data_IF_562027704547
#
_entry.id   IF_562027704547
#
_cell.length_a   1.000
_cell.length_b   1.000
_cell.length_c   1.000
_cell.angle_alpha   90.00
_cell.angle_beta   90.00
_cell.angle_gamma   90.00
#
_symmetry.space_group_name_H-M   'P 1'
#
loop_
_entity.id
_entity.type
_entity.pdbx_description
1 polymer ?
#
# COMPACT_ATOMS: atom_id res chain seq x y z
N UNK A 1 -5.70 22.71 -7.13
CA UNK A 1 -5.19 21.82 -7.92
C UNK A 1 -5.67 20.17 -7.72
N UNK A 2 -5.77 19.32 -8.28
CA UNK A 2 -6.93 18.30 -8.37
C UNK A 2 -5.98 16.89 -8.32
N UNK A 3 -6.09 16.61 -7.10
CA UNK A 3 -5.10 15.15 -7.43
C UNK A 3 -5.94 14.13 -8.49
N UNK A 4 -5.13 13.26 -8.96
CA UNK A 4 -5.71 12.15 -9.68
C UNK A 4 -6.16 11.23 -8.94
N UNK A 5 -6.96 10.33 -9.65
CA UNK A 5 -7.84 9.25 -9.38
C UNK A 5 -6.59 8.30 -8.62
N UNK A 6 -5.67 8.08 -8.95
CA UNK A 6 -4.56 7.33 -8.32
C UNK A 6 -3.93 7.81 -7.25
N UNK A 7 -3.80 8.87 -6.70
CA UNK A 7 -3.33 10.08 -6.22
C UNK A 7 -4.29 9.67 -4.72
N UNK A 8 -5.50 9.90 -5.13
CA UNK A 8 -6.31 9.40 -3.95
C UNK A 8 -6.51 8.58 -3.69
N UNK A 9 -6.06 7.46 -4.29
CA UNK A 9 -6.36 6.02 -3.77
C UNK A 9 -4.97 5.69 -2.93
N UNK A 10 -3.68 6.28 -3.32
CA UNK A 10 -2.67 6.20 -2.81
C UNK A 10 -2.85 6.60 -1.55
N UNK A 11 -3.64 7.80 -1.19
CA UNK A 11 -3.78 8.01 0.08
C UNK A 11 -5.10 7.18 0.94
N UNK A 12 -5.70 6.77 0.45
CA UNK A 12 -6.79 5.68 0.56
C UNK A 12 -5.77 4.59 1.70
N UNK A 13 -5.25 3.65 0.80
CA UNK A 13 -4.67 2.64 0.88
C UNK A 13 -3.95 2.78 1.91
N UNK A 14 -3.03 4.18 2.59
CA UNK A 14 -2.36 4.18 3.23
C UNK A 14 -2.94 4.47 5.02
N UNK A 15 -3.85 5.03 4.71
CA UNK A 15 -5.12 5.21 5.18
C UNK A 15 -5.51 3.61 6.22
N UNK A 16 -5.90 3.14 5.38
CA UNK A 16 -6.38 2.07 5.36
C UNK A 16 -5.09 1.07 6.07
N UNK A 17 -4.38 1.26 5.55
CA UNK A 17 -3.16 0.06 6.21
C UNK A 17 -2.49 0.72 7.41
N UNK A 18 -2.97 2.04 7.40
CA UNK A 18 -2.33 2.32 9.02
C UNK A 18 -3.44 1.96 10.07
N UNK A 19 -4.56 2.34 9.67
CA UNK A 19 -5.93 1.62 10.69
C UNK A 19 -5.61 0.10 11.18
N UNK A 20 -5.45 -0.64 10.34
CA UNK A 20 -5.72 -1.87 9.84
C UNK A 20 -4.64 -2.54 10.83
N UNK A 21 -3.19 -1.99 10.63
CA UNK A 21 -1.57 -2.10 11.11
C UNK A 21 -1.78 -1.55 12.78
N UNK A 22 -3.04 -0.58 13.10
CA UNK A 22 -2.19 0.00 14.41
C UNK A 22 -0.68 0.57 14.11
N UNK A 23 -0.29 1.43 13.06
CA UNK A 23 0.37 1.92 12.87
C UNK A 23 0.43 3.67 12.60
N UNK A 24 1.81 4.75 12.94
CA UNK A 24 1.73 5.62 12.15
C UNK A 24 1.77 6.12 11.09
N UNK A 25 1.31 7.42 10.97
CA UNK A 25 1.46 7.89 9.71
C UNK A 25 2.96 7.70 9.38
N UNK A 26 4.19 7.84 10.10
CA UNK A 26 5.48 8.09 9.90
C UNK A 26 5.91 6.20 9.72
N UNK A 27 4.98 5.72 10.52
CA UNK A 27 5.70 4.31 10.18
C UNK A 27 5.29 3.67 8.83
N UNK A 28 3.91 4.03 8.46
CA UNK A 28 3.68 3.73 7.14
C UNK A 28 4.27 4.17 6.25
N UNK A 29 4.69 5.70 6.20
CA UNK A 29 5.47 5.94 5.30
C UNK A 29 6.65 5.23 4.88
N UNK A 30 7.22 5.01 6.21
CA UNK A 30 8.89 4.92 6.09
C UNK A 30 9.02 3.36 5.39
N UNK A 31 7.30 2.49 5.83
CA UNK A 31 7.53 0.89 5.28
C UNK A 31 7.23 0.95 3.62
N UNK A 32 6.15 1.92 3.15
CA UNK A 32 5.87 2.03 1.95
C UNK A 32 6.55 2.63 1.08
N UNK A 33 7.76 3.82 1.40
CA UNK A 33 9.18 3.97 0.68
C UNK A 33 10.06 2.80 0.63
N UNK A 34 10.12 2.22 2.02
CA UNK A 34 11.25 1.24 1.88
C UNK A 34 10.62 0.06 0.85
N UNK A 35 10.05 -0.75 0.99
CA UNK A 35 9.47 -1.60 -0.16
C UNK A 35 8.59 -1.57 -1.53
N UNK A 36 8.61 -0.03 -1.75
CA UNK A 36 7.97 0.67 -3.36
C UNK A 36 6.65 0.20 -3.03
N UNK A 37 6.08 0.05 -2.08
CA UNK A 37 4.51 0.17 -2.05
C UNK A 37 3.94 1.22 -2.69
N UNK A 38 3.74 2.38 -2.65
CA UNK A 38 3.01 3.20 -3.52
C UNK A 38 3.29 2.59 -5.12
N UNK A 39 4.68 2.45 -5.48
CA UNK A 39 4.84 2.09 -6.78
C UNK A 39 3.55 0.84 -7.18
N UNK A 40 3.73 0.07 -6.21
CA UNK A 40 2.75 -1.47 -7.05
C UNK A 40 1.56 -0.92 -6.32
N UNK A 41 0.93 0.06 -5.78
CA UNK A 41 -0.61 0.76 -5.98
C UNK A 41 -1.12 1.20 -6.66
N UNK A 42 0.09 2.14 -7.42
CA UNK A 42 0.10 2.53 -8.63
C UNK A 42 -0.01 1.67 -9.43
N UNK A 43 0.73 0.98 -9.87
CA UNK A 43 1.00 0.06 -10.97
C UNK A 43 -0.60 -0.77 -11.39
N UNK A 44 -1.00 -0.94 -9.70
CA UNK A 44 -2.26 -2.09 -10.17
C UNK A 44 -3.46 -1.28 -9.81
N UNK A 45 -3.30 0.11 -9.91
CA UNK A 45 -4.62 0.95 -9.47
C UNK A 45 -5.52 -0.09 -10.04
N UNK A 46 -5.77 -0.14 -11.47
CA UNK A 46 -7.34 -0.84 -12.00
C UNK A 46 -7.53 -2.18 -11.23
N UNK A 47 -6.97 -2.80 -10.79
CA UNK A 47 -7.40 -4.20 -10.51
C UNK A 47 -7.31 -3.89 -8.85
N UNK A 48 -6.92 -3.01 -8.20
CA UNK A 48 -7.15 -2.72 -6.85
C UNK A 48 -8.25 -1.91 -6.05
N UNK A 49 -8.82 -0.98 -7.21
CA UNK A 49 -9.80 0.00 -6.74
C UNK A 49 -10.64 -0.81 -7.03
N UNK A 50 -10.85 -1.87 -7.35
CA UNK A 50 -12.34 -2.52 -7.89
C UNK A 50 -12.19 -3.44 -6.37
N UNK A 51 -11.21 -3.64 -6.03
CA UNK A 51 -10.40 -4.30 -4.80
C UNK A 51 -11.94 -4.50 -3.30
N UNK A 52 -12.70 -4.81 -2.58
CA UNK A 52 -12.98 -4.74 -1.25
C UNK A 52 -11.36 -4.15 -0.34
N UNK A 53 -11.55 -3.56 0.50
CA UNK A 53 -10.64 -2.64 1.51
C UNK A 53 -9.94 -3.91 2.22
N UNK A 54 -10.46 -4.89 2.45
CA UNK A 54 -9.84 -6.39 3.43
C UNK A 54 -8.42 -6.83 2.55
N UNK A 55 -9.18 -6.85 1.30
CA UNK A 55 -8.17 -7.88 0.59
C UNK A 55 -6.86 -7.00 -0.67
N UNK A 56 -7.16 -5.23 -0.24
CA UNK A 56 -6.48 -4.64 -0.72
C UNK A 56 -5.43 -4.69 0.68
N UNK A 57 -5.72 -4.61 1.71
CA UNK A 57 -4.57 -5.05 2.79
C UNK A 57 -3.64 -6.06 2.78
N UNK A 58 -4.73 -7.48 2.12
CA UNK A 58 -4.30 -8.43 2.41
C UNK A 58 -3.06 -8.08 1.42
N UNK A 59 -3.59 -8.06 0.00
CA UNK A 59 -2.64 -7.60 -0.96
C UNK A 59 -1.52 -7.29 -1.01
N UNK A 60 -1.51 -5.89 0.29
CA UNK A 60 -0.26 -4.81 0.64
C UNK A 60 0.27 -6.19 1.43
N UNK A 61 0.07 -6.79 2.19
CA UNK A 61 0.94 -7.65 3.13
C UNK A 61 1.85 -8.29 2.73
N UNK A 62 1.10 -9.04 1.04
CA UNK A 62 1.54 -10.23 0.68
C UNK A 62 2.97 -9.51 0.04
N UNK A 63 2.69 -8.19 -0.88
CA UNK A 63 3.30 -8.03 -1.43
C UNK A 63 5.12 -7.35 -0.39
N UNK A 64 4.52 -7.05 0.15
CA UNK A 64 5.59 -6.73 1.65
C UNK A 64 6.24 -7.96 2.13
N UNK A 65 5.92 -8.92 2.19
CA UNK A 65 6.28 -10.38 2.59
C UNK A 65 7.18 -10.96 1.60
N UNK A 66 6.82 -10.61 0.54
CA UNK A 66 7.52 -11.09 -0.56
C UNK A 66 8.95 -10.81 -0.74
N UNK A 67 8.74 -8.77 -0.78
CA UNK A 67 9.97 -8.20 -0.65
C UNK A 67 10.91 -8.24 0.42
N UNK A 68 10.31 -9.21 1.63
CA UNK A 68 11.03 -8.91 2.82
C UNK A 68 12.16 -10.09 2.50
N UNK A 69 11.30 -11.12 1.96
CA UNK A 69 11.92 -12.79 1.57
C UNK A 69 13.07 -12.40 0.56
N UNK A 70 12.94 -11.76 -0.22
CA UNK A 70 13.72 -11.52 -1.39
C UNK A 70 14.80 -10.85 -0.95
N UNK A 71 14.36 -9.96 -0.22
CA UNK A 71 15.85 -8.94 0.37
C UNK A 71 16.59 -9.40 1.53
N UNK A 72 16.12 -10.71 2.27
CA UNK A 72 16.67 -12.15 3.04
C UNK A 72 17.94 -12.42 2.94
N UNK A 73 17.88 -12.92 1.46
CA UNK A 73 18.87 -13.99 0.99
C UNK A 73 20.62 -13.70 0.85
#
# INVERSE_FOLDING_TARGET
>A
MTMSREGDFLIYCTEQYKSAKNLTGAQVAELFSRYKVWNYIYSCFEALHTTGENYIIKDIDLYIEERKAATVS
#
